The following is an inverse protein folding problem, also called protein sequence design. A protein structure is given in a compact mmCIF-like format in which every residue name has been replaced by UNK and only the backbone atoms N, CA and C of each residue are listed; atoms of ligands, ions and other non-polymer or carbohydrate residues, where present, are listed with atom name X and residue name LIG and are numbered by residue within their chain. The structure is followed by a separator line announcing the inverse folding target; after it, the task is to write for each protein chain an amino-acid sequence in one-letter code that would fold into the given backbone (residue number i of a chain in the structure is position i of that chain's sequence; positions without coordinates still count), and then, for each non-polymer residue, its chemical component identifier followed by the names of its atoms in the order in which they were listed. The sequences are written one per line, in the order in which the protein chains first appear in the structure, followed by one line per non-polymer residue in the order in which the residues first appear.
data_IF_646859063825
#
_entry.id   IF_646859063825
#
_cell.length_a   1.000
_cell.length_b   1.000
_cell.length_c   1.000
_cell.angle_alpha   90.00
_cell.angle_beta   90.00
_cell.angle_gamma   90.00
#
_symmetry.space_group_name_H-M   'P 1'
#
loop_
_entity.id
_entity.type
_entity.pdbx_description
1 polymer ?
#
# COMPACT_ATOMS: atom_id res chain seq x y z
N UNK A 1 15.67 5.85 13.20
CA UNK A 1 14.64 5.75 13.57
C UNK A 1 13.38 6.42 12.08
N UNK A 2 14.12 6.00 10.79
CA UNK A 2 13.53 6.88 9.18
C UNK A 2 14.09 5.51 8.23
N UNK A 3 13.44 4.38 8.56
CA UNK A 3 13.53 3.25 7.63
C UNK A 3 12.11 2.85 6.75
N UNK A 4 10.90 2.75 7.85
CA UNK A 4 9.75 2.08 7.95
C UNK A 4 8.82 3.03 7.02
N UNK A 5 8.88 4.18 7.16
CA UNK A 5 8.08 5.39 6.25
C UNK A 5 8.41 5.48 5.10
N UNK A 6 9.88 4.81 5.06
CA UNK A 6 10.47 5.40 2.99
C UNK A 6 10.22 3.93 2.51
N UNK A 7 10.28 2.92 3.15
CA UNK A 7 9.82 1.48 2.21
C UNK A 7 8.40 1.81 1.55
N UNK A 8 7.14 1.66 2.45
CA UNK A 8 5.65 1.71 2.27
C UNK A 8 5.84 2.83 1.38
N UNK A 9 6.27 4.11 1.19
CA UNK A 9 6.23 4.90 0.07
C UNK A 9 6.56 4.23 -1.08
N UNK A 10 7.68 4.26 -1.28
CA UNK A 10 8.42 3.27 -2.05
C UNK A 10 7.67 1.87 -2.83
N UNK A 11 7.27 1.28 -2.37
CA UNK A 11 5.99 0.18 -2.48
C UNK A 11 4.68 0.50 -3.16
N UNK A 12 4.48 1.49 -2.36
CA UNK A 12 3.25 1.87 -2.83
C UNK A 12 3.64 2.82 -4.56
N UNK A 13 4.94 3.27 -4.63
CA UNK A 13 4.72 3.99 -5.86
C UNK A 13 5.04 2.72 -6.64
N UNK A 14 5.97 1.89 -6.54
CA UNK A 14 6.13 0.71 -7.51
C UNK A 14 5.00 -0.01 -7.86
N UNK A 15 3.72 -0.41 -6.68
CA UNK A 15 2.61 -0.83 -7.40
C UNK A 15 1.65 0.13 -8.25
N UNK A 16 1.91 1.38 -7.83
CA UNK A 16 1.26 2.97 -8.76
C UNK A 16 1.43 2.90 -10.08
N UNK A 17 3.13 2.19 -10.70
CA UNK A 17 3.62 2.32 -11.80
C UNK A 17 3.14 1.12 -12.23
N UNK A 18 2.87 -0.28 -11.67
CA UNK A 18 2.34 -1.28 -12.74
C UNK A 18 1.03 -1.26 -12.83
N UNK A 19 0.38 -0.53 -12.00
CA UNK A 19 -0.98 -0.50 -12.25
C UNK A 19 -1.53 0.55 -13.30
N UNK A 20 -0.74 1.65 -13.71
CA UNK A 20 -0.48 2.63 -14.87
C UNK A 20 -0.22 1.99 -15.91
N UNK A 21 0.66 0.86 -15.70
CA UNK A 21 1.42 0.16 -16.61
C UNK A 21 -0.03 -0.26 -17.60
N UNK A 22 -0.87 -0.66 -17.01
CA UNK A 22 -2.07 -1.91 -16.79
C UNK A 22 -1.53 -3.30 -17.01
N UNK A 23 -0.40 -3.54 -15.81
CA UNK A 23 -0.72 -4.75 -15.35
C UNK A 23 -1.62 -5.18 -14.32
N UNK A 24 -2.09 -6.80 -14.40
CA UNK A 24 -3.03 -7.55 -13.57
C UNK A 24 -2.09 -7.34 -12.24
N UNK A 25 -2.90 -7.54 -11.02
CA UNK A 25 -2.27 -7.71 -9.52
C UNK A 25 -0.91 -8.72 -9.10
N UNK A 26 -1.40 -10.07 -10.13
CA UNK A 26 -0.14 -10.88 -10.05
C UNK A 26 0.89 -10.79 -10.57
N UNK A 27 1.17 -10.54 -12.11
CA UNK A 27 2.18 -9.53 -12.95
C UNK A 27 2.84 -8.87 -11.92
N UNK A 28 2.01 -7.92 -11.51
CA UNK A 28 2.71 -6.73 -10.81
C UNK A 28 3.33 -7.23 -9.22
N UNK A 29 2.96 -8.06 -7.91
CA UNK A 29 3.73 -8.85 -7.49
C UNK A 29 5.18 -9.66 -7.86
N UNK A 30 4.36 -10.56 -9.19
CA UNK A 30 5.95 -10.70 -9.36
C UNK A 30 7.18 -9.70 -10.09
N UNK A 31 7.20 -8.58 -10.90
CA UNK A 31 7.82 -8.31 -11.48
C UNK A 31 8.41 -7.16 -9.98
N UNK A 32 7.77 -6.85 -9.00
CA UNK A 32 7.80 -5.95 -7.97
C UNK A 32 9.48 -6.98 -7.77
N UNK A 33 8.82 -8.15 -6.44
CA UNK A 33 9.69 -8.99 -6.01
C UNK A 33 11.00 -9.90 -7.06
N UNK A 34 10.72 -9.67 -8.41
CA UNK A 34 11.98 -10.27 -9.11
C UNK A 34 13.34 -9.07 -9.69
N UNK A 35 12.80 -7.86 -9.35
CA UNK A 35 13.12 -6.49 -9.72
C UNK A 35 14.38 -6.05 -8.35
N UNK A 36 13.30 -5.90 -7.44
CA UNK A 36 14.20 -5.39 -6.04
C UNK A 36 13.85 -6.54 -4.87
N UNK A 37 14.16 -7.70 -5.34
CA UNK A 37 13.85 -8.99 -3.85
C UNK A 37 12.74 -9.82 -3.96
N UNK A 38 13.16 -10.71 -3.12
CA UNK A 38 12.12 -11.83 -2.56
C UNK A 38 11.21 -11.28 -1.68
N UNK A 39 9.99 -10.85 -1.70
CA UNK A 39 9.05 -10.64 -0.58
C UNK A 39 8.72 -8.74 -0.49
N UNK A 40 9.32 -8.14 -1.66
CA UNK A 40 9.25 -6.82 -1.50
C UNK A 40 7.45 -6.21 -1.15
N UNK A 41 6.45 -7.04 -1.65
CA UNK A 41 5.33 -6.81 -1.76
C UNK A 41 4.65 -7.99 -2.06
N UNK A 42 3.37 -8.59 -1.14
CA UNK A 42 2.76 -9.30 -1.17
C UNK A 42 1.97 -9.24 -2.08
N UNK A 43 0.56 -9.89 -2.47
CA UNK A 43 -0.27 -9.96 -3.23
C UNK A 43 -1.60 -9.32 -2.93
N UNK A 44 -1.93 -9.28 -1.22
CA UNK A 44 -2.92 -9.14 -0.74
C UNK A 44 -2.93 -7.64 -0.90
N UNK A 45 -1.46 -6.96 -0.36
CA UNK A 45 -1.17 -5.59 -0.71
C UNK A 45 -1.37 -4.94 -1.98
N UNK A 46 -0.95 -5.82 -2.82
CA UNK A 46 -1.04 -5.12 -4.31
C UNK A 46 -2.74 -5.30 -4.67
N UNK A 47 -3.18 -6.42 -4.21
CA UNK A 47 -4.79 -6.16 -4.85
C UNK A 47 -5.71 -5.23 -3.85
N UNK A 48 -5.38 -5.00 -2.60
CA UNK A 48 -5.59 -4.32 -2.03
C UNK A 48 -5.79 -2.83 -2.48
N UNK A 49 -4.57 -2.54 -2.90
CA UNK A 49 -4.14 -0.88 -3.46
C UNK A 49 -4.58 -0.97 -4.88
N UNK A 50 -4.65 -2.21 -5.97
CA UNK A 50 -5.59 -1.78 -7.28
C UNK A 50 -6.81 -1.78 -6.78
N UNK A 51 -7.60 -1.98 -5.83
CA UNK A 51 -8.70 -1.81 -5.78
C UNK A 51 -9.05 -0.02 -5.05
N UNK A 52 -8.49 0.20 -4.70
CA UNK A 52 -8.12 1.74 -3.94
C UNK A 52 -7.89 2.73 -5.12
N UNK A 53 -6.86 2.05 -6.29
CA UNK A 53 -6.49 2.63 -7.55
C UNK A 53 -7.69 2.86 -8.65
N UNK A 54 -8.52 2.11 -8.52
CA UNK A 54 -9.30 2.04 -9.20
C UNK A 54 -10.79 2.82 -8.97
N UNK A 55 -11.02 3.05 -7.45
CA UNK A 55 -12.11 3.95 -6.88
C UNK A 55 -10.84 5.50 -6.54
N UNK A 56 -9.72 5.68 -7.40
CA UNK A 56 -9.30 7.04 -7.95
C UNK A 56 -8.42 7.66 -6.64
N UNK A 57 -8.10 6.57 -5.81
CA UNK A 57 -7.29 6.54 -4.58
C UNK A 57 -5.88 6.57 -4.55
N UNK A 58 -5.11 7.41 -5.06
CA UNK A 58 -3.61 6.82 -5.53
C UNK A 58 -2.71 7.47 -4.47
N UNK A 59 -2.85 7.45 -3.31
CA UNK A 59 -2.33 8.44 -2.39
C UNK A 59 -1.12 7.45 -1.56
N UNK A 60 0.02 7.81 -2.04
CA UNK A 60 1.59 7.25 -1.57
C UNK A 60 1.37 6.95 -0.10
N UNK A 61 0.86 7.81 0.68
CA UNK A 61 1.08 7.87 2.56
C UNK A 61 0.12 7.14 2.93
N UNK A 62 0.34 6.28 3.72
CA UNK A 62 -1.14 6.27 5.20
C UNK A 62 -1.80 6.94 5.10
N UNK A 63 -2.68 7.62 4.97
CA UNK A 63 -3.83 8.51 5.77
C UNK A 63 -3.67 7.77 7.18
N UNK A 64 -4.05 8.68 7.81
CA UNK A 64 -4.40 9.18 9.16
C UNK A 64 -4.90 7.99 9.84
N UNK A 65 -3.90 7.16 10.72
CA UNK A 65 -4.60 5.78 11.53
C UNK A 65 -5.74 6.29 12.35
N UNK A 66 -6.60 6.34 12.54
CA UNK A 66 -7.57 6.15 13.33
C UNK A 66 -7.19 4.98 14.35
N UNK A 67 -6.92 4.90 15.59
CA UNK A 67 -6.62 4.07 16.49
C UNK A 67 -8.30 3.66 16.80
N UNK A 68 -8.13 2.40 17.40
CA UNK A 68 -9.83 1.46 17.94
C UNK A 68 -10.39 3.07 18.46
N UNK A 69 -11.33 3.30 18.57
CA UNK A 69 -12.40 4.53 19.25
C UNK A 69 -12.05 3.72 20.87
N UNK A 70 -11.47 4.69 21.47
CA UNK A 70 -11.58 4.49 23.47
C UNK A 70 -12.96 5.34 23.36
N UNK A 71 -14.04 4.69 23.32
CA UNK A 71 -15.30 5.30 24.25
C UNK A 71 -14.30 5.12 25.79
N UNK A 72 -14.26 5.80 26.27
CA UNK A 72 -14.35 6.57 27.83
C UNK A 72 -14.67 7.49 27.84
N UNK A 73 -16.31 7.83 27.38
CA UNK A 73 -16.83 9.13 28.13
C UNK A 73 -16.48 9.56 29.28
N UNK A 74 -15.94 10.20 29.92
CA UNK A 74 -16.21 10.78 31.53
C UNK A 74 -17.30 11.57 31.77
N UNK A 75 -18.51 10.79 31.94
CA UNK A 75 -19.44 10.67 32.34
C UNK A 75 -19.19 11.18 33.75
N UNK A 76 -19.54 12.73 33.58
CA UNK A 76 -19.88 13.51 34.98
C UNK A 76 -18.80 13.57 36.39
#
# INVERSE_FOLDING_TARGET
MTHLANYRKQNRLLILYDYKFGSNAADAVRRINEAWGDRMVGESTVSERFHEFKAGNEELTAGPRFGRPTELDEKT
#
